data_IF_309437818381
#
_entry.id   IF_309437818381
#
_cell.length_a   1.000
_cell.length_b   1.000
_cell.length_c   1.000
_cell.angle_alpha   90.00
_cell.angle_beta   90.00
_cell.angle_gamma   90.00
#
_symmetry.space_group_name_H-M   'P 1'
#
loop_
_entity.id
_entity.type
_entity.pdbx_description
1 polymer ?
#
# COMPACT_ATOMS: atom_id res chain seq x y z
N UNK A 1 3.05 24.77 -36.74
CA UNK A 1 4.36 25.76 -36.48
C UNK A 1 5.32 24.91 -35.33
N UNK A 2 6.45 24.75 -35.62
CA UNK A 2 7.13 23.98 -34.84
C UNK A 2 8.27 24.88 -33.99
N UNK A 3 7.96 24.76 -33.21
CA UNK A 3 9.32 24.84 -31.89
C UNK A 3 10.45 24.42 -31.94
N UNK A 4 11.53 24.78 -32.14
CA UNK A 4 12.85 24.02 -32.04
C UNK A 4 13.44 25.34 -31.05
N UNK A 5 13.36 24.11 -29.67
CA UNK A 5 14.72 25.29 -28.74
C UNK A 5 15.78 24.43 -28.60
N UNK A 6 16.45 25.35 -29.06
CA UNK A 6 17.66 25.23 -29.17
C UNK A 6 18.42 25.26 -27.76
N UNK A 7 18.93 24.56 -26.74
CA UNK A 7 19.44 23.90 -25.53
C UNK A 7 21.11 24.77 -25.93
N UNK A 8 21.35 25.95 -25.14
CA UNK A 8 23.00 26.46 -25.11
C UNK A 8 23.28 25.67 -23.27
N UNK A 9 24.28 25.48 -24.13
CA UNK A 9 25.27 24.89 -22.94
C UNK A 9 26.67 25.59 -22.19
N UNK A 10 26.86 26.25 -21.42
CA UNK A 10 27.63 26.88 -21.07
C UNK A 10 28.37 26.04 -19.99
N UNK A 11 29.21 25.85 -19.59
CA UNK A 11 30.34 25.49 -19.01
C UNK A 11 30.64 25.80 -17.68
N UNK A 12 30.12 26.24 -17.08
CA UNK A 12 30.08 26.34 -15.51
C UNK A 12 31.90 25.85 -15.16
N UNK A 13 32.90 25.74 -14.85
CA UNK A 13 33.71 25.64 -14.00
C UNK A 13 33.56 25.87 -12.62
N UNK A 14 32.95 24.69 -12.03
CA UNK A 14 32.79 24.94 -10.90
C UNK A 14 34.15 25.29 -9.44
N UNK A 15 34.11 25.99 -8.92
CA UNK A 15 35.10 26.37 -7.74
C UNK A 15 34.27 25.20 -6.35
N UNK A 16 35.00 24.28 -6.26
CA UNK A 16 34.46 23.14 -5.11
C UNK A 16 34.31 23.52 -4.25
N UNK A 17 32.92 23.84 -3.05
CA UNK A 17 32.43 24.21 -1.98
C UNK A 17 32.66 22.81 -1.20
N UNK A 18 33.35 23.23 -0.19
CA UNK A 18 33.24 22.40 1.10
C UNK A 18 31.91 21.80 1.39
N UNK A 19 31.70 20.35 1.41
CA UNK A 19 30.41 19.70 1.36
C UNK A 19 30.90 19.37 3.27
N UNK A 20 29.53 19.72 3.74
CA UNK A 20 29.30 19.25 4.72
C UNK A 20 28.47 18.24 5.51
N UNK A 21 28.49 17.02 5.41
CA UNK A 21 27.92 16.10 5.56
C UNK A 21 27.05 15.46 7.14
N UNK A 22 25.96 16.34 7.19
CA UNK A 22 25.53 16.10 8.96
C UNK A 22 24.56 14.63 8.97
N UNK A 23 24.80 14.11 9.38
CA UNK A 23 23.58 12.86 10.12
C UNK A 23 23.08 12.98 10.76
N UNK A 24 21.90 12.43 10.36
CA UNK A 24 20.49 12.62 11.22
C UNK A 24 21.35 11.42 12.84
N UNK A 25 20.91 12.14 13.39
CA UNK A 25 21.86 11.36 14.71
C UNK A 25 22.52 12.40 15.98
N UNK A 26 22.82 13.36 15.56
CA UNK A 26 23.55 13.92 16.77
C UNK A 26 24.69 13.92 17.17
N UNK A 27 26.36 12.69 16.83
CA UNK A 27 27.36 12.76 16.75
C UNK A 27 28.16 12.26 15.84
N UNK A 28 28.59 13.28 15.58
CA UNK A 28 29.77 13.07 14.47
C UNK A 28 29.69 13.97 13.23
N UNK A 29 30.49 15.07 13.45
CA UNK A 29 30.69 15.90 12.17
C UNK A 29 32.32 15.52 11.57
N UNK A 30 32.31 14.82 10.59
CA UNK A 30 33.86 14.66 9.74
C UNK A 30 34.19 15.49 8.67
N UNK A 31 34.87 16.37 8.81
CA UNK A 31 35.57 17.76 8.36
C UNK A 31 36.82 16.99 7.26
N UNK A 32 36.95 17.26 6.02
CA UNK A 32 37.60 16.71 5.21
C UNK A 32 38.70 17.75 5.15
N UNK A 33 39.57 17.74 5.91
CA UNK A 33 40.64 18.44 5.32
C UNK A 33 41.74 18.16 4.25
N UNK A 34 42.19 18.83 3.64
CA UNK A 34 43.29 18.64 2.45
C UNK A 34 44.77 18.35 2.98
N UNK A 35 45.57 17.47 3.00
CA UNK A 35 46.93 17.72 3.67
C UNK A 35 47.79 18.27 2.67
N UNK A 36 48.12 19.32 3.13
CA UNK A 36 49.22 20.10 2.69
C UNK A 36 50.69 19.47 2.83
N UNK A 37 51.48 18.89 1.91
CA UNK A 37 52.60 18.78 1.74
C UNK A 37 53.83 19.06 2.35
N UNK A 38 54.12 18.44 2.95
CA UNK A 38 55.74 18.89 4.00
C UNK A 38 56.76 19.11 3.03
N UNK A 39 56.73 20.65 3.11
CA UNK A 39 58.42 20.89 2.25
C UNK A 39 59.71 20.35 3.02
N UNK A 40 60.71 20.09 2.22
CA UNK A 40 61.83 19.29 2.88
C UNK A 40 63.04 20.41 3.47
N UNK A 41 63.44 20.55 4.46
CA UNK A 41 64.41 21.75 5.71
C UNK A 41 65.52 19.96 5.33
N UNK A 42 67.02 21.33 4.46
CA UNK A 42 68.23 20.22 4.58
C UNK A 42 68.92 20.43 5.55
N UNK A 43 69.59 19.28 6.02
CA UNK A 43 70.16 19.58 7.13
C UNK A 43 71.63 20.02 6.60
N UNK A 44 72.41 21.35 7.47
CA UNK A 44 73.81 21.44 7.27
C UNK A 44 74.84 21.29 8.37
N UNK A 45 75.41 19.87 8.22
CA UNK A 45 76.14 19.50 9.33
C UNK A 45 77.72 19.93 8.99
N UNK A 46 78.01 20.22 10.84
CA UNK A 46 79.44 19.96 10.74
C UNK A 46 81.00 20.21 10.53
N UNK A 47 81.74 20.39 11.31
CA UNK A 47 83.37 20.37 11.14
C UNK A 47 84.17 21.41 11.62
N UNK A 48 85.44 21.92 11.91
CA UNK A 48 85.65 20.99 13.17
C UNK A 48 87.09 21.93 13.37
N UNK A 49 87.61 21.83 14.88
CA UNK A 49 89.04 22.13 14.99
C UNK A 49 90.02 23.26 15.08
N UNK A 50 90.49 23.50 16.06
CA UNK A 50 91.49 23.82 16.55
C UNK A 50 92.57 25.27 16.72
N UNK A 51 92.80 25.62 18.18
CA UNK A 51 93.07 26.67 18.31
C UNK A 51 93.67 26.89 19.43
N UNK A 52 94.20 26.18 20.23
CA UNK A 52 94.70 26.91 21.61
C UNK A 52 94.30 28.39 22.07
N UNK A 53 94.17 28.68 23.15
CA UNK A 53 94.28 29.07 24.42
C UNK A 53 95.39 30.18 24.23
N UNK A 54 94.47 31.38 24.84
CA UNK A 54 94.41 32.62 25.99
C UNK A 54 93.62 33.29 26.03
N UNK A 55 93.16 33.69 27.40
CA UNK A 55 91.93 35.25 27.40
C UNK A 55 90.18 33.92 28.32
N UNK A 56 90.64 33.65 28.89
CA UNK A 56 88.88 33.38 29.20
C UNK A 56 88.29 33.93 30.08
N UNK A 57 88.87 35.37 30.84
CA UNK A 57 88.02 35.72 31.95
C UNK A 57 87.00 37.54 31.21
N UNK A 58 87.90 37.84 30.31
CA UNK A 58 86.61 38.94 29.26
C UNK A 58 85.57 38.32 28.61
N UNK A 59 85.53 37.39 27.51
CA UNK A 59 84.87 36.41 26.73
C UNK A 59 83.67 36.17 27.38
N UNK A 60 83.49 35.26 28.54
CA UNK A 60 82.56 35.34 29.06
C UNK A 60 81.81 36.69 30.00
N UNK A 61 82.05 37.29 30.44
CA UNK A 61 81.15 38.78 30.77
C UNK A 61 80.26 39.07 29.26
N UNK A 62 81.49 38.93 28.47
CA UNK A 62 80.79 39.58 27.31
C UNK A 62 79.72 39.00 26.65
N UNK A 63 79.77 38.13 26.74
CA UNK A 63 78.82 36.33 26.20
C UNK A 63 77.60 36.25 27.47
N UNK A 64 77.43 37.08 28.87
CA UNK A 64 76.62 36.68 29.40
C UNK A 64 76.11 38.71 29.26
N UNK A 65 76.61 39.34 29.70
CA UNK A 65 76.39 40.74 28.87
C UNK A 65 75.48 40.61 27.46
N UNK A 66 75.30 39.84 26.66
CA UNK A 66 75.05 39.53 25.30
C UNK A 66 74.00 38.80 25.67
N UNK A 67 73.50 37.84 26.42
CA UNK A 67 72.45 37.07 26.80
C UNK A 67 71.67 37.73 27.60
N UNK A 68 71.77 38.89 28.48
CA UNK A 68 71.31 40.16 29.57
C UNK A 68 70.76 40.95 28.61
N UNK A 69 71.24 41.52 27.39
CA UNK A 69 70.84 42.55 26.25
C UNK A 69 69.66 41.86 25.84
N UNK A 70 69.34 40.27 25.78
CA UNK A 70 68.63 39.72 24.87
C UNK A 70 67.41 39.39 25.79
N UNK A 71 67.64 39.28 27.06
CA UNK A 71 66.65 38.77 28.02
C UNK A 71 65.87 40.32 28.32
N UNK A 72 66.80 41.49 28.41
CA UNK A 72 66.15 42.32 28.21
C UNK A 72 64.99 42.77 27.46
N UNK A 73 65.53 42.90 26.03
CA UNK A 73 64.71 43.20 25.26
C UNK A 73 63.39 41.57 25.25
N UNK A 74 63.71 40.90 25.65
CA UNK A 74 62.26 39.46 25.69
C UNK A 74 61.35 40.26 26.63
N UNK A 75 61.94 40.87 27.77
CA UNK A 75 61.16 41.30 28.60
C UNK A 75 60.38 42.57 28.22
N UNK A 76 60.96 43.16 27.82
CA UNK A 76 60.39 44.78 26.97
C UNK A 76 59.35 44.24 25.71
N UNK A 77 59.48 43.20 25.11
CA UNK A 77 58.69 42.12 24.11
C UNK A 77 57.84 41.63 24.75
N UNK A 78 57.73 40.96 26.00
CA UNK A 78 56.66 40.38 26.86
C UNK A 78 55.11 41.66 27.54
N UNK A 79 56.26 42.50 27.74
CA UNK A 79 55.10 43.89 28.68
C UNK A 79 54.63 44.36 27.56
N UNK A 80 55.08 44.96 26.32
CA UNK A 80 54.57 45.10 24.83
C UNK A 80 53.31 44.08 24.58
N UNK A 81 53.34 42.73 24.43
CA UNK A 81 52.73 41.84 23.82
C UNK A 81 51.41 41.61 25.42
N UNK A 82 51.45 41.87 26.58
CA UNK A 82 50.62 42.03 27.61
C UNK A 82 50.01 43.45 27.52
N UNK A 83 50.52 44.36 27.32
CA UNK A 83 49.80 45.50 27.11
C UNK A 83 48.77 45.59 25.50
N UNK A 84 49.33 44.87 24.70
CA UNK A 84 48.29 44.98 23.55
C UNK A 84 47.25 43.22 23.88
N UNK A 85 47.66 42.67 24.39
CA UNK A 85 46.90 41.47 24.77
C UNK A 85 45.29 42.27 25.86
N UNK A 86 45.70 43.03 26.99
CA UNK A 86 44.94 43.86 27.58
C UNK A 86 44.37 44.87 26.70
N UNK A 87 44.98 45.47 25.83
CA UNK A 87 43.89 46.33 24.70
C UNK A 87 42.76 45.50 23.81
N UNK A 88 43.23 44.27 23.58
CA UNK A 88 42.27 43.40 22.93
C UNK A 88 41.06 42.89 23.29
N UNK A 89 41.64 42.27 24.86
CA UNK A 89 40.79 42.00 25.53
C UNK A 89 39.76 43.06 26.13
N UNK A 90 40.01 44.36 26.24
CA UNK A 90 38.62 45.38 26.73
C UNK A 90 38.03 45.76 25.10
N UNK A 91 38.65 45.93 24.34
CA UNK A 91 37.94 45.89 23.02
C UNK A 91 36.84 44.78 22.77
N UNK A 92 36.77 43.44 23.18
CA UNK A 92 36.55 42.14 23.40
C UNK A 92 34.84 42.33 24.12
N UNK A 93 35.79 42.88 25.51
CA UNK A 93 34.57 43.00 26.32
C UNK A 93 33.41 44.51 25.62
N UNK A 94 33.91 45.26 25.54
CA UNK A 94 32.97 46.40 24.83
C UNK A 94 32.34 45.88 23.70
N UNK A 95 32.82 45.35 22.87
CA UNK A 95 32.08 44.91 21.73
C UNK A 95 30.73 43.58 21.90
N UNK A 96 31.48 43.26 22.98
CA UNK A 96 30.23 41.84 23.39
C UNK A 96 28.69 42.74 24.29
N UNK A 97 29.56 44.31 24.95
CA UNK A 97 28.14 44.90 25.73
C UNK A 97 27.57 45.57 24.89
N UNK A 98 28.17 46.30 24.01
CA UNK A 98 27.51 46.81 22.77
C UNK A 98 26.63 46.15 21.99
N UNK A 99 26.79 44.43 21.97
CA UNK A 99 26.35 43.88 20.69
C UNK A 99 24.84 43.58 22.32
N UNK A 100 23.50 44.55 22.16
CA UNK A 100 22.50 44.22 22.39
C UNK A 100 21.84 42.99 21.77
N UNK A 101 21.57 41.97 22.41
CA UNK A 101 21.25 40.79 21.65
C UNK A 101 19.06 40.86 21.29
N UNK A 102 18.95 41.65 20.00
CA UNK A 102 17.41 41.99 19.53
C UNK A 102 16.86 40.85 19.90
N UNK A 103 15.96 40.70 20.94
CA UNK A 103 14.92 39.17 20.83
C UNK A 103 14.04 39.95 20.09
N UNK A 104 13.96 39.66 18.71
CA UNK A 104 12.60 40.04 17.78
C UNK A 104 11.38 39.27 18.10
N UNK A 105 10.31 39.68 19.09
CA UNK A 105 9.63 38.66 19.26
C UNK A 105 8.60 37.95 18.11
N UNK A 106 8.64 36.71 17.81
CA UNK A 106 8.24 36.06 17.04
C UNK A 106 6.89 35.31 17.01
N UNK A 107 6.22 35.41 18.35
CA UNK A 107 5.13 35.30 19.02
C UNK A 107 3.95 35.27 18.31
N UNK A 108 4.09 36.39 17.55
CA UNK A 108 2.50 36.64 16.41
C UNK A 108 3.06 35.84 15.43
N UNK A 109 3.74 35.40 14.78
CA UNK A 109 4.05 34.70 13.36
C UNK A 109 3.55 33.41 14.07
N UNK A 110 4.17 33.09 15.14
CA UNK A 110 4.23 31.24 15.67
C UNK A 110 2.26 31.17 15.70
N UNK A 111 1.39 31.64 16.23
CA UNK A 111 -0.26 31.84 16.45
C UNK A 111 -0.44 31.62 14.62
N UNK A 112 -0.31 32.22 13.88
CA UNK A 112 -0.95 32.45 12.40
C UNK A 112 0.20 31.06 11.82
N UNK A 113 1.08 30.69 12.08
CA UNK A 113 1.41 29.24 11.41
C UNK A 113 0.63 28.21 12.28
N UNK A 114 0.42 28.52 13.68
CA UNK A 114 -0.07 27.22 14.07
C UNK A 114 -1.78 27.10 13.70
N UNK A 115 -2.33 28.12 13.29
CA UNK A 115 -3.98 28.47 12.88
C UNK A 115 -4.03 27.63 11.22
N UNK A 116 -2.51 28.39 10.51
CA UNK A 116 -2.56 27.70 9.50
C UNK A 116 -1.60 26.43 9.34
N UNK A 117 -1.36 25.84 10.18
CA UNK A 117 -1.51 23.86 10.10
C UNK A 117 -2.59 23.42 10.43
N UNK A 118 -3.41 23.89 11.52
CA UNK A 118 -4.74 23.47 11.73
C UNK A 118 -5.71 23.02 10.60
N UNK A 119 -6.10 24.92 9.70
CA UNK A 119 -6.52 24.32 8.48
C UNK A 119 -6.14 23.34 7.61
N UNK A 120 -4.94 23.53 7.43
CA UNK A 120 -4.23 22.96 6.56
C UNK A 120 -4.31 21.10 7.23
N UNK A 121 -4.92 20.53 8.20
CA UNK A 121 -5.02 19.66 8.84
C UNK A 121 -6.67 19.36 8.68
N UNK A 122 -7.30 20.26 9.11
CA UNK A 122 -8.90 19.91 8.60
C UNK A 122 -9.09 19.98 7.04
N UNK A 123 -8.37 20.86 6.57
CA UNK A 123 -8.75 20.69 4.75
C UNK A 123 -8.51 19.50 4.49
N UNK A 124 -7.23 18.56 4.73
CA UNK A 124 -6.74 17.28 4.64
C UNK A 124 -7.56 16.01 5.25
N UNK A 125 -8.58 16.37 6.27
CA UNK A 125 -9.71 15.35 6.85
C UNK A 125 -11.06 15.35 5.86
N UNK A 126 -11.01 16.69 5.67
CA UNK A 126 -12.29 16.72 4.85
C UNK A 126 -11.95 16.33 3.23
N UNK A 127 -10.94 16.57 2.50
CA UNK A 127 -10.25 15.94 1.47
C UNK A 127 -10.34 14.47 1.50
N UNK A 128 -9.90 13.29 2.64
CA UNK A 128 -9.87 12.67 2.64
C UNK A 128 -11.33 12.25 2.73
N UNK A 129 -12.57 12.85 3.25
CA UNK A 129 -13.89 12.34 3.56
C UNK A 129 -14.23 12.42 2.30
N UNK A 130 -14.25 13.22 1.37
CA UNK A 130 -14.64 13.43 0.12
C UNK A 130 -14.16 12.23 -0.60
N UNK A 131 -13.04 12.06 -0.92
CA UNK A 131 -12.55 10.74 -1.48
C UNK A 131 -12.92 9.71 -0.92
N UNK A 132 -13.40 9.35 0.07
CA UNK A 132 -13.86 8.08 1.14
C UNK A 132 -15.34 7.52 -0.30
N UNK A 133 -16.10 9.43 0.36
CA UNK A 133 -17.56 9.42 -0.09
C UNK A 133 -17.54 9.03 -1.85
N UNK A 134 -16.73 9.96 -2.86
CA UNK A 134 -16.27 9.13 -3.75
C UNK A 134 -16.70 8.18 -4.23
N UNK A 135 -15.45 7.18 -3.64
CA UNK A 135 -15.07 5.68 -3.54
C UNK A 135 -16.43 4.67 -2.83
N UNK A 136 -16.86 5.11 -2.22
CA UNK A 136 -18.19 4.77 -1.97
C UNK A 136 -19.37 4.67 -2.85
N UNK A 137 -19.38 5.74 -3.22
CA UNK A 137 -20.58 6.14 -4.40
C UNK A 137 -19.69 5.50 -6.11
N UNK A 138 -19.12 5.01 -6.38
CA UNK A 138 -18.88 4.74 -7.10
C UNK A 138 -18.84 3.36 -6.94
N UNK A 139 -18.77 2.23 -5.53
CA UNK A 139 -18.87 1.31 -6.03
C UNK A 139 -20.09 0.69 -5.35
N UNK A 140 -20.62 1.33 -5.21
CA UNK A 140 -22.63 1.20 -5.22
C UNK A 140 -23.03 1.68 -6.26
N UNK A 141 -22.42 2.28 -7.18
CA UNK A 141 -22.90 2.77 -9.01
C UNK A 141 -22.14 1.38 -9.57
N UNK A 142 -20.96 0.77 -9.54
CA UNK A 142 -21.16 -0.58 -9.83
C UNK A 142 -21.57 -1.90 -9.87
N UNK A 143 -22.01 -1.72 -8.27
CA UNK A 143 -22.76 -3.03 -7.59
C UNK A 143 -24.59 -2.75 -8.15
N UNK A 144 -25.30 -1.27 -8.07
CA UNK A 144 -26.00 -1.57 -9.60
C UNK A 144 -26.09 -1.33 -10.88
N UNK A 145 -25.38 -1.56 -11.93
CA UNK A 145 -24.51 -2.03 -12.48
C UNK A 145 -24.55 -3.46 -13.17
N UNK A 146 -24.00 -4.37 -11.70
CA UNK A 146 -23.59 -5.30 -12.29
C UNK A 146 -25.22 -6.11 -11.74
N UNK A 147 -26.02 -5.55 -10.50
CA UNK A 147 -27.39 -5.76 -10.75
C UNK A 147 -28.60 -5.64 -12.01
N UNK A 148 -28.20 -4.95 -12.63
CA UNK A 148 -28.58 -4.41 -13.71
C UNK A 148 -28.24 -5.08 -14.64
N UNK A 149 -27.26 -5.50 -15.39
CA UNK A 149 -26.63 -6.30 -16.22
C UNK A 149 -27.40 -7.77 -15.87
N UNK A 150 -27.40 -8.36 -14.50
CA UNK A 150 -27.81 -9.44 -14.31
C UNK A 150 -29.14 -9.53 -14.68
N UNK A 151 -30.18 -8.75 -14.14
CA UNK A 151 -31.42 -8.56 -14.25
C UNK A 151 -31.59 -8.59 -16.06
N UNK A 152 -31.23 -7.93 -16.66
CA UNK A 152 -30.46 -7.86 -18.15
C UNK A 152 -30.78 -9.11 -18.69
N UNK A 153 -29.71 -9.60 -17.94
CA UNK A 153 -29.64 -11.39 -18.81
C UNK A 153 -30.66 -12.25 -18.40
N UNK A 154 -31.15 -12.35 -17.23
CA UNK A 154 -32.11 -13.09 -16.81
C UNK A 154 -33.79 -12.87 -17.90
N UNK A 155 -33.66 -11.53 -18.07
CA UNK A 155 -34.84 -10.80 -18.71
C UNK A 155 -34.52 -11.40 -20.08
N UNK A 156 -33.69 -11.11 -20.86
CA UNK A 156 -33.27 -11.94 -21.84
C UNK A 156 -33.71 -13.50 -22.23
N UNK A 157 -32.88 -14.20 -20.95
CA UNK A 157 -33.31 -16.23 -20.85
C UNK A 157 -34.86 -16.01 -20.88
N UNK A 158 -35.77 -15.02 -20.11
CA UNK A 158 -36.96 -15.32 -20.13
C UNK A 158 -38.05 -15.11 -21.48
N UNK A 159 -37.25 -13.95 -22.05
CA UNK A 159 -37.69 -13.62 -23.48
C UNK A 159 -37.61 -14.35 -24.34
N UNK A 160 -36.47 -15.46 -24.49
CA UNK A 160 -35.90 -16.67 -25.18
C UNK A 160 -36.85 -17.63 -25.09
N UNK A 161 -37.11 -18.02 -23.39
CA UNK A 161 -37.75 -18.84 -23.07
C UNK A 161 -39.92 -18.53 -23.80
N UNK A 162 -40.19 -17.63 -23.77
CA UNK A 162 -41.32 -16.96 -24.41
C UNK A 162 -41.17 -17.02 -25.70
N UNK A 163 -40.19 -17.03 -26.47
CA UNK A 163 -39.97 -16.98 -28.02
C UNK A 163 -40.40 -18.78 -28.58
N UNK A 164 -39.58 -19.10 -27.36
CA UNK A 164 -39.41 -20.88 -28.17
C UNK A 164 -41.22 -21.79 -27.85
N UNK A 165 -41.13 -21.12 -26.73
CA UNK A 165 -43.02 -21.20 -25.94
C UNK A 165 -44.17 -20.77 -27.21
N UNK A 166 -44.02 -19.79 -28.04
CA UNK A 166 -44.60 -19.22 -29.05
C UNK A 166 -44.55 -20.28 -30.13
N UNK A 167 -43.23 -20.63 -30.21
CA UNK A 167 -42.82 -21.56 -31.45
C UNK A 167 -43.64 -22.89 -31.45
N UNK A 168 -43.50 -23.53 -30.32
CA UNK A 168 -44.16 -25.02 -29.98
C UNK A 168 -45.56 -24.44 -30.18
N UNK A 169 -46.41 -23.17 -29.45
CA UNK A 169 -47.40 -23.39 -29.69
C UNK A 169 -47.90 -23.21 -31.15
N UNK A 170 -47.36 -22.53 -32.31
CA UNK A 170 -47.79 -22.65 -33.81
C UNK A 170 -47.15 -24.00 -34.23
N UNK A 171 -46.78 -24.62 -33.56
CA UNK A 171 -46.07 -26.05 -34.16
C UNK A 171 -47.20 -27.01 -33.85
N UNK A 172 -47.73 -26.73 -32.33
CA UNK A 172 -48.93 -27.65 -32.07
C UNK A 172 -50.10 -27.27 -32.53
N UNK A 173 -50.71 -25.90 -33.09
CA UNK A 173 -51.64 -25.82 -33.97
C UNK A 173 -51.23 -26.20 -35.82
N UNK A 174 -50.12 -26.29 -36.07
CA UNK A 174 -49.99 -26.90 -37.54
C UNK A 174 -50.40 -28.55 -36.94
N UNK A 175 -49.60 -28.88 -36.24
CA UNK A 175 -50.08 -30.62 -35.87
C UNK A 175 -51.34 -30.52 -35.91
N UNK A 176 -52.09 -29.69 -34.79
CA UNK A 176 -54.06 -29.92 -34.87
C UNK A 176 -54.65 -29.36 -36.30
N UNK A 177 -54.00 -28.34 -36.89
CA UNK A 177 -54.80 -28.56 -38.56
C UNK A 177 -54.87 -29.59 -39.47
N UNK A 178 -53.46 -29.93 -39.30
CA UNK A 178 -53.25 -31.23 -40.26
C UNK A 178 -53.76 -32.63 -39.24
N UNK A 179 -54.12 -32.54 -37.99
CA UNK A 179 -55.31 -33.90 -38.06
C UNK A 179 -56.32 -33.56 -37.72
N UNK A 180 -56.91 -32.35 -38.09
CA UNK A 180 -58.52 -31.96 -38.19
C UNK A 180 -58.61 -32.02 -39.79
N UNK A 181 -57.68 -31.47 -40.36
CA UNK A 181 -57.41 -32.33 -41.69
C UNK A 181 -57.78 -33.82 -41.85
N UNK A 182 -57.05 -34.21 -41.85
CA UNK A 182 -57.21 -35.86 -41.98
C UNK A 182 -58.50 -35.92 -41.21
N UNK A 183 -59.22 -35.60 -40.07
CA UNK A 183 -60.40 -36.49 -39.66
C UNK A 183 -61.32 -35.54 -40.75
N UNK A 184 -61.40 -34.91 -41.10
CA UNK A 184 -62.30 -34.19 -42.31
C UNK A 184 -62.63 -35.14 -43.54
N UNK A 185 -60.82 -35.38 -43.94
CA UNK A 185 -61.17 -36.69 -44.91
C UNK A 185 -61.58 -37.63 -44.60
N UNK A 186 -61.23 -38.27 -43.68
CA UNK A 186 -62.20 -39.58 -43.11
C UNK A 186 -63.58 -39.43 -43.11
N UNK A 187 -64.04 -38.38 -42.70
CA UNK A 187 -65.30 -38.45 -42.34
C UNK A 187 -65.47 -38.14 -43.89
N UNK A 188 -65.25 -37.62 -44.63
CA UNK A 188 -66.08 -37.39 -46.08
C UNK A 188 -65.80 -39.03 -46.95
N UNK A 189 -64.58 -39.83 -46.79
CA UNK A 189 -64.97 -40.97 -47.31
C UNK A 189 -65.85 -41.91 -46.31
N UNK A 190 -66.09 -42.44 -45.26
CA UNK A 190 -66.63 -42.36 -44.39
C UNK A 190 -68.38 -42.30 -45.08
N UNK A 191 -69.03 -40.88 -45.20
CA UNK A 191 -69.76 -40.87 -46.12
C UNK A 191 -70.26 -40.93 -47.54
N UNK A 192 -68.97 -41.07 -47.93
CA UNK A 192 -69.18 -41.51 -49.52
C UNK A 192 -69.36 -43.36 -49.32
N UNK A 193 -68.66 -44.02 -48.78
CA UNK A 193 -68.83 -45.61 -48.42
C UNK A 193 -70.07 -45.49 -48.39
N UNK A 194 -70.58 -45.09 -47.16
CA UNK A 194 -72.26 -44.96 -46.73
C UNK A 194 -73.18 -45.31 -47.68
N UNK A 195 -73.02 -43.69 -48.79
CA UNK A 195 -73.62 -43.39 -49.97
C UNK A 195 -73.46 -44.39 -50.75
N UNK A 196 -72.21 -44.78 -51.20
CA UNK A 196 -72.28 -45.98 -51.95
C UNK A 196 -72.79 -47.26 -52.28
N UNK A 197 -72.24 -47.48 -50.36
CA UNK A 197 -73.00 -48.55 -49.92
C UNK A 197 -75.20 -48.62 -50.00
N UNK A 198 -75.38 -47.58 -49.42
CA UNK A 198 -76.70 -47.50 -49.77
C UNK A 198 -77.48 -47.74 -51.25
N UNK A 199 -76.52 -46.88 -52.12
CA UNK A 199 -76.68 -47.05 -53.39
C UNK A 199 -76.51 -48.32 -54.38
N UNK A 200 -75.28 -49.66 -53.64
CA UNK A 200 -75.58 -50.68 -54.23
C UNK A 200 -76.94 -51.34 -53.51
N UNK A 201 -77.13 -50.98 -52.44
CA UNK A 201 -78.47 -51.74 -51.85
C UNK A 201 -79.51 -51.67 -52.79
N UNK A 202 -79.48 -50.27 -53.30
CA UNK A 202 -80.84 -49.78 -53.88
C UNK A 202 -80.52 -50.63 -55.14
N UNK A 203 -79.73 -50.79 -55.99
CA UNK A 203 -79.51 -51.20 -57.11
C UNK A 203 -79.63 -52.80 -57.41
N UNK A 204 -78.95 -53.60 -55.95
CA UNK A 204 -79.29 -54.76 -55.83
C UNK A 204 -80.37 -55.59 -55.44
N UNK A 205 -81.38 -54.27 -54.33
CA UNK A 205 -82.79 -54.44 -54.73
C UNK A 205 -83.68 -54.08 -56.08
N UNK A 206 -82.81 -53.24 -56.64
CA UNK A 206 -83.71 -53.20 -58.30
C UNK A 206 -83.30 -54.35 -59.09
N UNK A 207 -82.12 -55.10 -59.03
CA UNK A 207 -81.64 -56.25 -59.62
C UNK A 207 -82.51 -57.77 -59.39
N UNK A 208 -82.82 -57.36 -58.17
CA UNK A 208 -84.04 -58.48 -56.74
C UNK A 208 -84.71 -58.53 -57.80
N UNK A 209 -85.38 -57.45 -57.92
CA UNK A 209 -86.74 -57.14 -58.74
C UNK A 209 -86.89 -58.09 -60.30
N UNK A 210 -86.20 -58.96 -61.22
CA UNK A 210 -85.91 -59.00 -61.90
C UNK A 210 -85.14 -60.76 -61.86
N UNK A 211 -86.05 -61.66 -61.50
CA UNK A 211 -85.59 -63.15 -61.86
C UNK A 211 -86.22 -62.67 -63.51
N UNK A 212 -85.07 -62.56 -64.60
CA UNK A 212 -85.61 -62.63 -65.79
C UNK A 212 -84.61 -63.92 -66.13
N UNK A 213 -84.87 -64.68 -66.47
CA UNK A 213 -84.41 -66.00 -67.15
C UNK A 213 -84.61 -65.58 -68.64
N UNK A 214 -83.49 -65.08 -69.26
CA UNK A 214 -83.29 -64.84 -70.68
C UNK A 214 -82.29 -65.94 -71.19
N UNK A 215 -82.65 -66.83 -71.71
CA UNK A 215 -81.75 -68.10 -72.95
C UNK A 215 -81.79 -67.24 -74.02
N UNK A 216 -80.41 -66.49 -74.22
CA UNK A 216 -79.82 -66.20 -75.62
C UNK A 216 -78.34 -66.42 -75.62
N UNK A 217 -78.48 -67.61 -76.17
CA UNK A 217 -77.31 -67.71 -77.49
C UNK A 217 -75.85 -67.38 -77.49
N UNK A 218 -74.97 -68.03 -77.05
CA UNK A 218 -73.65 -67.93 -77.59
C UNK A 218 -73.06 -66.72 -78.83
N UNK A 219 -71.91 -65.97 -78.71
CA UNK A 219 -71.64 -65.77 -79.51
C UNK A 219 -70.11 -65.54 -78.68
N UNK A 220 -69.15 -66.88 -79.32
CA UNK A 220 -67.72 -66.75 -79.69
C UNK A 220 -66.62 -67.04 -78.64
N UNK A 221 -65.62 -68.08 -79.05
CA UNK A 221 -64.87 -68.52 -78.09
C UNK A 221 -63.88 -67.46 -77.68
N UNK A 222 -64.39 -66.55 -76.59
CA UNK A 222 -63.52 -65.40 -76.36
C UNK A 222 -61.95 -66.80 -75.52
N UNK A 223 -61.16 -66.05 -76.38
CA UNK A 223 -59.58 -67.07 -75.86
C UNK A 223 -59.45 -67.41 -74.71
N UNK A 224 -59.68 -68.12 -73.39
CA UNK A 224 -59.82 -68.32 -72.35
C UNK A 224 -58.27 -68.13 -71.82
N UNK A 225 -57.38 -68.62 -72.48
CA UNK A 225 -56.19 -68.74 -72.08
C UNK A 225 -55.55 -67.32 -72.44
N UNK A 226 -56.11 -66.04 -73.03
CA UNK A 226 -55.72 -64.76 -72.92
C UNK A 226 -56.05 -63.63 -71.83
N UNK A 227 -57.49 -64.40 -71.40
CA UNK A 227 -58.07 -63.50 -70.10
C UNK A 227 -57.26 -64.38 -69.15
N UNK A 228 -56.95 -65.95 -69.00
CA UNK A 228 -56.00 -66.27 -68.04
C UNK A 228 -54.87 -65.91 -67.83
N UNK A 229 -53.98 -65.11 -69.21
CA UNK A 229 -52.76 -64.32 -69.17
C UNK A 229 -52.86 -63.12 -68.58
N UNK A 230 -54.38 -62.41 -68.92
CA UNK A 230 -54.06 -61.00 -68.53
C UNK A 230 -54.26 -61.02 -67.04
N UNK A 231 -55.01 -62.25 -66.72
CA UNK A 231 -55.21 -62.49 -64.77
C UNK A 231 -53.83 -62.38 -64.25
N UNK A 232 -53.08 -63.72 -64.84
CA UNK A 232 -51.51 -63.73 -64.44
C UNK A 232 -51.05 -62.72 -64.26
N UNK A 233 -51.17 -61.69 -65.46
CA UNK A 233 -49.68 -60.35 -65.63
C UNK A 233 -50.71 -59.47 -65.00
N UNK A 234 -51.60 -59.45 -64.25
CA UNK A 234 -52.34 -58.18 -63.15
C UNK A 234 -51.92 -58.73 -62.19
N UNK A 235 -51.96 -60.06 -61.18
CA UNK A 235 -51.22 -60.63 -60.25
C UNK A 235 -49.55 -60.64 -60.24
N UNK A 236 -49.13 -60.62 -61.45
CA UNK A 236 -47.42 -60.35 -61.14
C UNK A 236 -47.12 -59.15 -60.75
N UNK A 237 -47.58 -58.10 -62.05
CA UNK A 237 -47.78 -56.75 -61.61
C UNK A 237 -48.01 -56.23 -60.41
N UNK A 238 -49.45 -56.95 -59.78
CA UNK A 238 -49.79 -56.38 -58.12
C UNK A 238 -48.47 -56.96 -57.00
N UNK A 239 -48.28 -58.28 -57.47
CA UNK A 239 -46.84 -59.27 -56.65
C UNK A 239 -45.67 -57.87 -56.89
N UNK A 240 -44.95 -57.77 -58.28
CA UNK A 240 -44.32 -56.74 -58.22
C UNK A 240 -44.16 -55.19 -58.04
N UNK A 241 -45.38 -54.76 -58.10
CA UNK A 241 -45.84 -53.55 -57.59
C UNK A 241 -45.26 -53.24 -55.80
N UNK A 242 -46.17 -54.12 -55.15
CA UNK A 242 -46.06 -54.88 -53.68
C UNK A 242 -44.56 -55.00 -53.25
N UNK A 243 -43.96 -55.69 -54.12
CA UNK A 243 -42.46 -56.19 -53.40
C UNK A 243 -41.94 -55.02 -53.57
N UNK A 244 -41.89 -54.09 -54.46
CA UNK A 244 -41.24 -53.06 -54.37
C UNK A 244 -41.49 -51.71 -53.36
N UNK A 245 -43.46 -51.50 -52.80
CA UNK A 245 -43.87 -50.52 -52.17
C UNK A 245 -43.11 -51.35 -50.64
N UNK A 246 -42.80 -52.32 -50.64
CA UNK A 246 -42.28 -53.40 -49.07
C UNK A 246 -40.46 -52.32 -49.07
N UNK A 247 -39.88 -52.75 -49.96
CA UNK A 247 -38.28 -52.54 -50.62
C UNK A 247 -37.92 -51.13 -50.61
N UNK A 248 -39.04 -50.46 -50.95
CA UNK A 248 -39.00 -48.80 -50.81
C UNK A 248 -39.53 -48.26 -49.28
N UNK A 249 -40.21 -49.13 -48.54
CA UNK A 249 -41.02 -48.95 -47.02
C UNK A 249 -39.91 -49.13 -46.62
N UNK A 250 -38.87 -50.14 -46.53
CA UNK A 250 -37.61 -50.87 -45.59
C UNK A 250 -36.76 -50.02 -46.19
N UNK A 251 -36.28 -49.56 -46.73
CA UNK A 251 -35.17 -48.02 -47.40
C UNK A 251 -35.67 -46.75 -46.86
N UNK A 252 -36.65 -46.79 -46.42
CA UNK A 252 -37.13 -45.60 -45.68
C UNK A 252 -37.19 -45.35 -44.73
N UNK A 253 -37.10 -47.09 -43.94
CA UNK A 253 -37.18 -47.02 -42.79
C UNK A 253 -35.82 -47.14 -42.33
N UNK A 254 -35.11 -47.75 -42.60
CA UNK A 254 -33.52 -47.89 -42.77
C UNK A 254 -32.90 -46.32 -42.82
N UNK A 255 -33.28 -45.50 -43.83
CA UNK A 255 -32.85 -44.05 -43.63
C UNK A 255 -33.05 -43.81 -42.19
N UNK A 256 -34.49 -43.60 -42.39
CA UNK A 256 -34.81 -42.66 -41.01
C UNK A 256 -33.94 -43.17 -39.77
N UNK A 257 -33.60 -44.43 -39.60
CA UNK A 257 -32.83 -44.95 -38.42
C UNK A 257 -31.84 -44.47 -38.44
N UNK A 258 -31.02 -44.82 -39.31
CA UNK A 258 -29.52 -44.47 -39.22
C UNK A 258 -29.51 -42.56 -39.55
N UNK A 259 -30.37 -41.74 -39.93
CA UNK A 259 -30.16 -40.45 -39.54
C UNK A 259 -30.58 -40.05 -38.15
N UNK A 260 -31.33 -41.04 -37.51
CA UNK A 260 -31.53 -40.70 -36.07
C UNK A 260 -30.64 -41.60 -35.34
N UNK A 261 -29.65 -42.67 -35.76
CA UNK A 261 -28.82 -43.20 -34.90
C UNK A 261 -27.66 -41.86 -34.85
N UNK A 262 -27.30 -41.12 -36.20
CA UNK A 262 -26.19 -40.51 -36.50
C UNK A 262 -26.60 -38.96 -35.59
N UNK A 263 -27.86 -38.83 -35.35
CA UNK A 263 -28.68 -37.34 -34.64
C UNK A 263 -27.99 -38.07 -33.43
N UNK A 264 -28.02 -38.83 -33.05
CA UNK A 264 -27.92 -39.33 -31.71
C UNK A 264 -26.12 -39.36 -31.14
N UNK A 265 -25.75 -39.99 -31.89
CA UNK A 265 -24.11 -39.53 -32.03
C UNK A 265 -23.56 -38.67 -32.29
N UNK A 266 -24.11 -37.89 -32.91
CA UNK A 266 -23.46 -36.80 -32.60
C UNK A 266 -23.98 -35.33 -31.65
N UNK A 267 -25.26 -36.47 -30.89
CA UNK A 267 -25.65 -35.50 -29.69
C UNK A 267 -24.76 -35.36 -28.47
N UNK A 268 -24.45 -37.27 -28.44
CA UNK A 268 -23.91 -37.90 -27.48
C UNK A 268 -22.23 -37.39 -27.15
N UNK A 269 -21.51 -37.21 -28.74
CA UNK A 269 -20.52 -36.61 -28.87
C UNK A 269 -20.32 -35.27 -28.47
N UNK A 270 -20.80 -34.28 -28.31
CA UNK A 270 -21.18 -33.23 -28.19
C UNK A 270 -21.35 -33.18 -26.66
N UNK A 271 -22.24 -33.48 -25.89
CA UNK A 271 -22.50 -33.87 -24.59
C UNK A 271 -20.99 -34.41 -24.28
N UNK A 272 -20.63 -35.26 -24.70
CA UNK A 272 -19.20 -35.60 -24.29
C UNK A 272 -17.78 -34.89 -24.34
N UNK A 273 -17.91 -33.41 -25.12
CA UNK A 273 -16.60 -32.79 -24.77
C UNK A 273 -17.47 -32.01 -24.48
N UNK A 274 -18.76 -31.46 -23.96
CA UNK A 274 -18.97 -30.65 -22.93
C UNK A 274 -18.61 -30.84 -21.41
N UNK A 275 -19.16 -32.37 -21.33
CA UNK A 275 -18.27 -32.94 -20.08
C UNK A 275 -17.13 -32.93 -19.49
N UNK A 276 -15.66 -32.92 -20.88
CA UNK A 276 -14.64 -32.57 -20.93
C UNK A 276 -14.30 -31.37 -20.71
N UNK A 277 -14.68 -30.39 -20.85
CA UNK A 277 -14.49 -29.07 -20.68
C UNK A 277 -15.21 -28.86 -19.43
N UNK A 278 -16.26 -28.91 -18.74
CA UNK A 278 -16.31 -28.93 -17.63
C UNK A 278 -16.14 -29.53 -16.48
N UNK A 279 -15.49 -30.85 -16.58
CA UNK A 279 -14.20 -31.23 -15.65
C UNK A 279 -12.95 -30.18 -16.18
N UNK A 280 -12.34 -29.84 -16.87
CA UNK A 280 -11.25 -29.12 -17.25
C UNK A 280 -11.48 -27.73 -16.43
N UNK A 281 -12.45 -26.97 -16.42
CA UNK A 281 -12.65 -26.13 -15.72
C UNK A 281 -12.95 -26.25 -14.28
N UNK A 282 -13.23 -27.25 -14.07
CA UNK A 282 -13.81 -27.61 -12.67
C UNK A 282 -12.06 -27.73 -11.95
N UNK A 283 -11.29 -28.49 -12.68
CA UNK A 283 -9.69 -28.81 -12.13
C UNK A 283 -9.08 -27.66 -12.30
N UNK A 284 -9.56 -26.72 -13.01
CA UNK A 284 -8.64 -25.21 -13.00
C UNK A 284 -8.81 -24.57 -11.70
N UNK A 285 -10.34 -24.35 -11.48
CA UNK A 285 -11.20 -23.85 -10.55
C UNK A 285 -10.38 -24.40 -9.25
N UNK A 286 -10.40 -25.52 -8.98
CA UNK A 286 -9.69 -26.42 -7.84
C UNK A 286 -8.28 -25.76 -7.92
N UNK A 287 -7.04 -25.71 -8.83
CA UNK A 287 -6.46 -25.14 -8.52
C UNK A 287 -5.85 -23.99 -8.26
N UNK A 288 -6.41 -23.16 -8.71
CA UNK A 288 -6.93 -21.88 -8.24
C UNK A 288 -7.23 -21.42 -7.03
N UNK A 289 -8.39 -22.11 -6.10
CA UNK A 289 -8.70 -22.22 -4.95
C UNK A 289 -7.58 -22.79 -4.03
N UNK A 290 -6.89 -23.71 -4.68
CA UNK A 290 -5.70 -24.12 -3.60
C UNK A 290 -4.39 -23.19 -3.78
N UNK A 291 -4.12 -22.34 -4.49
CA UNK A 291 -3.18 -21.31 -5.04
C UNK A 291 -4.00 -20.43 -4.10
N UNK A 292 -4.94 -19.91 -3.98
CA UNK A 292 -5.42 -18.80 -3.04
C UNK A 292 -5.34 -19.41 -1.56
N UNK A 293 -5.82 -20.86 -1.62
CA UNK A 293 -5.71 -20.94 -0.11
C UNK A 293 -4.20 -20.86 0.87
N UNK A 294 -3.09 -21.09 -0.53
CA UNK A 294 -1.86 -21.18 -0.42
C UNK A 294 -1.33 -19.54 0.34
N UNK A 295 -2.06 -18.38 -0.66
CA UNK A 295 -1.55 -17.14 -0.73
C UNK A 295 -2.13 -16.61 0.50
N UNK A 296 -3.19 -16.98 1.00
CA UNK A 296 -3.82 -16.56 2.31
C UNK A 296 -3.16 -17.10 3.46
N UNK A 297 -2.66 -18.45 3.62
CA UNK A 297 -1.72 -18.87 4.77
C UNK A 297 -0.45 -17.82 4.76
N UNK A 298 0.35 -18.02 3.65
CA UNK A 298 1.42 -16.93 3.62
C UNK A 298 1.13 -15.58 4.16
N UNK A 299 0.28 -15.06 3.93
CA UNK A 299 -0.28 -13.75 3.94
C UNK A 299 -0.38 -13.39 5.63
N UNK A 300 -1.22 -14.78 6.17
CA UNK A 300 -1.77 -14.95 7.79
C UNK A 300 -0.14 -14.84 8.64
N UNK A 301 0.56 -15.62 7.59
CA UNK A 301 2.44 -16.23 8.01
C UNK A 301 2.68 -14.84 8.20
N UNK A 302 3.24 -14.04 7.01
CA UNK A 302 3.27 -12.61 7.31
C UNK A 302 2.85 -12.10 8.54
N UNK A 303 1.99 -11.45 8.38
CA UNK A 303 0.73 -10.58 9.42
C UNK A 303 1.31 -11.65 10.68
N UNK A 304 1.34 -12.12 10.92
CA UNK A 304 1.56 -12.98 11.90
C UNK A 304 3.36 -12.47 12.63
N UNK A 305 4.48 -13.11 11.65
CA UNK A 305 5.16 -12.46 12.39
C UNK A 305 6.21 -10.73 12.09
N UNK A 306 5.20 -10.34 11.42
CA UNK A 306 5.32 -8.26 12.03
C UNK A 306 4.93 -8.29 13.21
N UNK A 307 3.56 -8.59 13.27
CA UNK A 307 2.86 -8.58 14.83
C UNK A 307 3.89 -8.78 15.64
N UNK A 308 4.15 -10.01 16.00
CA UNK A 308 5.10 -10.84 17.06
C UNK A 308 6.87 -9.35 16.93
N UNK A 309 7.13 -9.31 15.67
CA UNK A 309 8.34 -8.09 15.56
C UNK A 309 8.12 -7.10 16.09
N UNK A 310 6.63 -6.63 16.16
CA UNK A 310 7.04 -5.40 16.54
C UNK A 310 6.37 -5.13 17.93
N UNK A 311 5.72 -6.52 18.54
CA UNK A 311 5.40 -6.57 19.72
C UNK A 311 6.79 -7.08 20.42
N UNK A 312 7.46 -7.31 20.30
CA UNK A 312 8.92 -7.68 20.81
C UNK A 312 9.51 -6.33 20.48
N UNK A 313 9.59 -5.56 19.80
CA UNK A 313 10.38 -3.86 19.54
C UNK A 313 9.35 -2.83 20.30
N UNK A 314 8.13 -3.55 20.80
CA UNK A 314 7.76 -2.56 21.66
C UNK A 314 7.82 -3.01 23.21
N UNK A 315 8.23 -4.26 23.67
CA UNK A 315 8.45 -4.54 24.94
C UNK A 315 9.91 -4.46 25.43
N UNK A 316 10.67 -4.35 24.30
CA UNK A 316 12.10 -3.56 24.45
C UNK A 316 12.08 -2.07 24.37
N UNK A 317 10.84 -1.64 24.23
CA UNK A 317 11.06 -0.01 24.19
C UNK A 317 10.62 0.04 25.51
N UNK A 318 9.90 -0.24 26.23
CA UNK A 318 9.01 -0.44 27.93
C UNK A 318 10.12 -0.89 28.30
N UNK A 319 11.08 -1.66 28.46
CA UNK A 319 11.84 -2.22 29.35
C UNK A 319 13.05 -1.32 29.29
N UNK A 320 12.88 -0.46 28.24
CA UNK A 320 14.30 1.12 28.43
C UNK A 320 13.25 2.09 29.30
N UNK A 321 12.19 2.20 28.78
CA UNK A 321 11.78 3.28 29.42
C UNK A 321 11.71 3.08 31.04
N UNK A 322 11.09 1.85 31.28
CA UNK A 322 10.84 1.40 32.93
C UNK A 322 12.74 1.89 33.58
N UNK A 323 13.72 0.83 32.70
CA UNK A 323 14.72 1.19 33.22
C UNK A 323 15.63 2.01 33.55
N UNK A 324 14.92 3.64 32.68
CA UNK A 324 15.34 5.37 32.94
C UNK A 324 14.23 5.30 33.97
N UNK A 325 13.19 5.27 33.92
CA UNK A 325 12.22 5.88 34.98
C UNK A 325 13.19 5.26 36.58
N UNK A 326 13.53 4.09 36.46
CA UNK A 326 14.19 3.71 37.77
C UNK A 326 15.68 4.37 37.98
N UNK A 327 15.87 4.61 37.24
CA UNK A 327 17.41 5.54 37.04
C UNK A 327 16.90 6.78 37.56
N UNK A 328 15.91 7.67 37.09
CA UNK A 328 15.53 9.00 37.65
C UNK A 328 14.95 8.81 38.80
N UNK A 329 14.11 7.96 39.63
CA UNK A 329 13.65 7.38 40.89
C UNK A 329 14.46 7.71 41.76
N UNK A 330 15.75 6.35 41.58
CA UNK A 330 16.94 6.30 42.36
C UNK A 330 17.79 7.99 42.24
N UNK A 331 17.88 8.31 41.50
CA UNK A 331 18.82 9.99 41.54
C UNK A 331 17.89 10.95 42.62
N UNK A 332 16.30 10.81 42.04
CA UNK A 332 15.65 11.30 43.29
C UNK A 332 15.77 11.12 44.60
N UNK A 333 15.91 9.92 45.23
CA UNK A 333 15.95 9.21 46.38
C UNK A 333 17.39 9.92 46.85
N UNK A 334 18.60 9.55 45.65
CA UNK A 334 20.32 10.21 46.01
C UNK A 334 19.78 11.70 46.48
N UNK A 335 19.26 12.78 45.80
CA UNK A 335 19.67 14.10 45.82
C UNK A 335 18.56 13.87 47.21
N UNK A 336 17.32 14.05 47.56
CA UNK A 336 16.71 13.94 48.39
C UNK A 336 17.80 13.40 50.09
N UNK A 337 18.43 12.47 49.45
CA UNK A 337 19.20 11.89 50.74
C UNK A 337 20.34 12.48 50.98
N UNK A 338 21.14 13.06 49.90
CA UNK A 338 22.10 14.03 50.10
C UNK A 338 21.34 15.65 50.62
N UNK A 339 20.05 15.82 50.15
CA UNK A 339 19.33 17.10 51.10
C UNK A 339 19.63 17.14 52.38
N UNK A 340 19.18 15.44 53.46
CA UNK A 340 19.13 15.74 54.46
C UNK A 340 20.22 16.01 54.69
N UNK A 341 21.22 15.37 54.55
CA UNK A 341 22.86 15.19 55.14
C UNK A 341 23.20 16.70 54.52
N UNK A 342 23.04 17.76 54.00
CA UNK A 342 23.33 19.20 53.81
C UNK A 342 22.58 19.44 54.75
N UNK A 343 21.59 19.58 54.71
CA UNK A 343 20.67 19.85 56.25
C UNK A 343 21.11 19.68 57.51
N UNK A 344 21.72 18.33 57.87
CA UNK A 344 21.85 17.71 59.11
C UNK A 344 23.26 18.95 59.38
N UNK A 345 24.52 18.87 58.08
CA UNK A 345 25.88 19.46 58.36
C UNK A 345 25.49 20.92 58.43
N UNK A 346 24.47 21.69 57.91
CA UNK A 346 24.70 23.32 57.91
C UNK A 346 23.81 23.73 59.73
N UNK A 347 23.04 22.73 60.08
CA UNK A 347 22.64 22.87 61.38
C UNK A 347 23.81 22.82 62.54
N UNK A 348 24.67 21.81 62.10
CA UNK A 348 25.51 21.54 63.09
C UNK A 348 27.00 22.91 62.85
N UNK A 349 27.07 23.18 61.27
CA UNK A 349 27.78 24.64 61.06
C UNK A 349 27.05 25.36 61.90
N UNK A 350 25.72 26.37 61.77
CA UNK A 350 25.00 27.42 62.16
C UNK A 350 25.40 26.81 64.06
N UNK A 351 24.94 25.85 64.41
CA UNK A 351 25.57 25.48 66.17
C UNK A 351 27.05 25.71 66.60
N UNK A 352 27.97 24.69 65.36
CA UNK A 352 29.32 25.21 65.73
C UNK A 352 29.65 26.74 65.93
N UNK A 353 28.94 28.10 65.04
CA UNK A 353 29.40 28.89 64.73
C UNK A 353 29.18 29.75 66.16
N UNK A 354 27.68 29.32 66.42
CA UNK A 354 27.14 30.02 67.68
C UNK A 354 28.07 29.47 69.25
N UNK A 355 28.60 28.30 69.35
CA UNK A 355 29.41 27.97 69.50
C UNK A 355 30.98 28.90 70.52
N UNK A 356 31.45 29.16 68.88
CA UNK A 356 32.43 29.90 68.69
C UNK A 356 32.62 31.47 68.64
N UNK A 357 31.02 32.00 68.26
CA UNK A 357 31.11 33.73 69.13
C UNK A 357 30.94 33.56 70.55
N UNK A 358 30.36 32.51 71.28
CA UNK A 358 30.19 32.41 72.79
C UNK A 358 31.77 32.11 73.09
N UNK A 359 32.47 31.88 73.13
CA UNK A 359 34.05 31.32 73.03
C UNK A 359 34.61 32.47 72.76
N UNK A 360 34.37 33.59 71.62
CA UNK A 360 35.29 34.73 71.37
C UNK A 360 34.77 35.77 72.58
N UNK A 361 33.43 35.58 73.05
CA UNK A 361 32.57 36.56 73.97
C UNK A 361 33.58 35.83 75.48
N UNK A 362 33.70 34.84 75.68
CA UNK A 362 34.40 34.68 76.65
C UNK A 362 36.34 34.73 77.01
N UNK A 363 36.44 34.61 75.69
CA UNK A 363 38.04 34.80 75.87
C UNK A 363 38.49 36.60 75.93
N UNK A 364 37.63 36.43 75.05
CA UNK A 364 37.86 38.88 75.39
C UNK A 364 37.32 39.21 76.71
N UNK A 365 37.49 38.56 77.99
CA UNK A 365 36.59 38.29 78.94
C UNK A 365 35.42 39.34 78.93
N UNK A 366 34.89 39.51 80.31
CA UNK A 366 33.68 40.14 80.44
C UNK A 366 33.99 41.96 80.37
N UNK A 367 34.77 42.06 79.26
CA UNK A 367 34.46 43.60 79.03
C UNK A 367 33.33 44.24 78.94
N UNK A 368 32.80 44.42 79.60
CA UNK A 368 31.65 45.57 79.71
C UNK A 368 32.13 47.10 79.69
N UNK A 369 32.97 46.96 78.35
CA UNK A 369 33.13 48.42 77.66
C UNK A 369 32.71 48.43 76.29
N UNK A 370 31.35 49.40 76.32
CA UNK A 370 30.89 50.08 75.43
C UNK A 370 31.90 50.38 74.16
N UNK A 371 32.03 49.32 73.29
CA UNK A 371 32.17 49.67 71.72
C UNK A 371 31.21 49.15 70.96
N UNK A 372 30.68 50.29 70.34
CA UNK A 372 29.82 50.14 69.40
C UNK A 372 30.60 49.85 68.32
N UNK A 373 30.94 48.26 67.88
CA UNK A 373 30.95 48.03 66.38
C UNK A 373 29.94 48.21 65.68
N UNK A 374 29.77 48.98 65.10
CA UNK A 374 28.41 49.36 64.16
C UNK A 374 28.99 48.25 62.84
N UNK A 375 28.12 46.85 62.60
CA UNK A 375 28.22 46.25 61.92
C UNK A 375 27.36 46.52 60.74
N UNK A 376 27.90 47.64 59.92
CA UNK A 376 27.27 47.65 58.37
C UNK A 376 26.78 46.63 57.58
N UNK A 377 25.52 46.33 57.73
CA UNK A 377 25.33 45.39 56.72
C UNK A 377 25.34 45.29 55.51
N UNK A 378 26.10 45.38 54.70
CA UNK A 378 26.13 45.24 53.10
C UNK A 378 25.37 44.27 52.33
N UNK A 379 24.29 44.53 52.24
CA UNK A 379 23.41 43.26 51.33
C UNK A 379 23.49 43.31 49.81
N UNK A 380 24.35 42.56 49.33
CA UNK A 380 24.27 42.48 48.04
C UNK A 380 22.98 41.86 47.59
N UNK A 381 22.26 41.96 46.88
CA UNK A 381 21.15 41.23 45.96
C UNK A 381 22.09 41.28 44.40
N UNK A 382 21.96 39.49 44.13
CA UNK A 382 22.58 39.61 42.64
C UNK A 382 21.53 38.68 42.29
N UNK A 383 20.77 39.47 41.10
CA UNK A 383 20.25 38.82 39.67
C UNK A 383 20.77 37.93 39.05
N UNK A 384 20.53 36.32 39.06
CA UNK A 384 20.61 35.59 37.95
C UNK A 384 19.92 35.65 36.71
N UNK A 385 20.10 35.58 35.61
CA UNK A 385 19.57 35.08 34.60
C UNK A 385 20.39 34.37 33.66
N UNK A 386 20.56 32.81 33.00
CA UNK A 386 20.68 32.30 32.33
C UNK A 386 22.02 31.78 33.37
N UNK A 387 22.58 31.59 34.47
CA UNK A 387 23.97 31.49 34.97
C UNK A 387 24.79 32.53 34.79
N UNK A 388 24.63 33.91 34.55
CA UNK A 388 25.34 34.90 34.56
C UNK A 388 25.11 36.34 35.15
N UNK A 389 25.71 36.62 36.31
CA UNK A 389 25.53 37.61 37.32
C UNK A 389 25.40 38.85 35.94
N UNK A 390 24.16 39.83 36.54
CA UNK A 390 23.90 40.58 34.81
C UNK A 390 23.98 42.07 35.91
N UNK A 391 23.50 42.03 37.15
CA UNK A 391 23.73 43.52 38.04
C UNK A 391 23.58 42.88 39.71
N UNK A 392 24.32 43.70 40.00
CA UNK A 392 25.12 43.85 41.73
C UNK A 392 24.65 45.50 42.09
N UNK A 393 23.57 45.43 42.64
CA UNK A 393 22.65 46.90 44.03
C UNK A 393 23.27 46.35 45.10
N UNK A 394 24.06 46.89 45.34
CA UNK A 394 24.69 47.22 46.97
C UNK A 394 23.75 48.33 48.01
N UNK A 395 22.76 47.98 48.69
CA UNK A 395 22.58 48.67 49.30
C UNK A 395 23.09 48.98 50.58
N UNK A 396 23.87 49.93 51.12
CA UNK A 396 24.35 50.38 52.52
C UNK A 396 23.39 50.72 53.17
N UNK A 397 22.54 50.11 55.12
CA UNK A 397 22.09 50.52 55.65
C UNK A 397 23.10 50.99 56.99
#
# INVERSE_FOLDING_TARGET
>A
MSFSSRSYSQRFVGQKTMSVYGGAGGTGTRISTPKIGHSYYPYGGLNLSDGLDLHVDASEKGMLQNLNDRLASYIQKVHSMEKENQRLEMQIREWYASKTVINRDYSGYLATIADLQDKIRAASTSNAQIYLEIENSKLATEDFKMKYENELSMRHAVEGDITGLRKVLDDLNLNRMDLESQYESLKDELIFLKKNHEENLTLQKTQMGGQVNVEIDDPSPIDLNQVMTELREHYEALIAKNRKELELWYQNKITVVEKETEGNSTSLEASRLEIKELKSTLQTLQIEKQSHLSMKSMLEATLRETHERYSAQLVGLQSMVTGLEAQMTLLTVNINENDLKYGTLLDLTTRLEAEIVEYRRLLDGEDDSSTQVITKIITVQETFVDGKKVESSTIES
#
